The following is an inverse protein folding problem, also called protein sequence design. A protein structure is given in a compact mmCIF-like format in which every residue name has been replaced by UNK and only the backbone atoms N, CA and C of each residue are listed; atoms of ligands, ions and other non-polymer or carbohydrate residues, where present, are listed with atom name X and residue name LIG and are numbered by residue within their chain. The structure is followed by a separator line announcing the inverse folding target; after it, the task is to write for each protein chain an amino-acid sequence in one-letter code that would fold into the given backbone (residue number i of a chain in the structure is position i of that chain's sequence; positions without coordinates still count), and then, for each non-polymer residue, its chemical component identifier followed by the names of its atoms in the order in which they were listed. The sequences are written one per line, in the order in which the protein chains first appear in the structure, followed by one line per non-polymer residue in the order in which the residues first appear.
data_IF_373717739137
#
_entry.id   IF_373717739137
#
_cell.length_a   1.000
_cell.length_b   1.000
_cell.length_c   1.000
_cell.angle_alpha   90.00
_cell.angle_beta   90.00
_cell.angle_gamma   90.00
#
_symmetry.space_group_name_H-M   'P 1'
#
loop_
_entity.id
_entity.type
_entity.pdbx_description
1 polymer ?
#
# COMPACT_ATOMS: atom_id res chain seq x y z
N UNK A 1 7.92 -4.64 -4.58
CA UNK A 1 7.38 -4.03 -3.29
C UNK A 1 6.00 -4.46 -2.53
N UNK A 2 6.10 -4.02 -0.91
CA UNK A 2 4.70 -4.51 -0.04
C UNK A 2 4.49 -5.59 -0.06
N UNK A 3 3.32 -5.85 0.65
CA UNK A 3 3.36 -7.32 1.16
C UNK A 3 2.18 -7.53 -0.09
N UNK A 4 2.34 -8.76 -0.92
CA UNK A 4 1.24 -9.57 -1.32
C UNK A 4 0.57 -10.80 -0.71
N UNK A 5 -1.14 -10.93 -1.03
CA UNK A 5 -1.62 -11.30 0.19
C UNK A 5 -1.62 -12.79 -0.43
N UNK A 6 -1.70 -13.14 -1.71
CA UNK A 6 -1.72 -14.40 -2.46
C UNK A 6 -0.04 -15.11 -2.33
N UNK A 7 0.97 -14.71 -2.18
CA UNK A 7 2.54 -15.03 -1.95
C UNK A 7 1.91 -15.18 -0.51
N UNK A 8 1.52 -14.05 0.36
CA UNK A 8 1.50 -14.76 2.09
C UNK A 8 0.82 -15.36 2.35
N UNK A 9 -0.24 -15.98 1.83
CA UNK A 9 -0.95 -17.23 1.60
C UNK A 9 -0.62 -18.54 1.13
N UNK A 10 0.14 -18.50 0.28
CA UNK A 10 1.03 -19.30 -0.17
C UNK A 10 2.07 -19.41 0.67
N UNK A 11 2.11 -19.14 1.39
CA UNK A 11 3.41 -19.13 2.06
C UNK A 11 3.38 -19.27 3.85
N UNK A 12 1.83 -19.06 4.01
CA UNK A 12 1.34 -19.66 5.56
C UNK A 12 1.04 -20.97 5.07
N UNK A 13 0.27 -21.34 3.96
CA UNK A 13 0.22 -22.90 3.29
C UNK A 13 1.43 -23.56 3.69
N UNK A 14 2.50 -22.93 2.81
CA UNK A 14 3.20 -23.91 2.87
C UNK A 14 4.48 -24.32 3.73
N UNK A 15 4.37 -23.22 4.67
CA UNK A 15 4.91 -23.59 5.95
C UNK A 15 4.54 -24.54 7.11
N UNK A 16 2.98 -24.50 6.96
CA UNK A 16 1.92 -25.61 7.90
C UNK A 16 2.25 -27.00 7.16
N UNK A 17 2.34 -27.00 5.81
CA UNK A 17 2.19 -28.05 4.72
C UNK A 17 4.01 -29.00 4.93
N UNK A 18 4.84 -28.17 5.36
CA UNK A 18 5.88 -28.82 5.33
C UNK A 18 6.38 -29.36 7.05
N UNK A 19 5.20 -28.63 8.02
CA UNK A 19 5.70 -28.66 9.56
C UNK A 19 4.90 -30.01 9.75
N UNK A 20 3.94 -30.88 8.52
CA UNK A 20 3.13 -32.22 8.24
C UNK A 20 4.32 -32.98 7.86
N UNK A 21 5.31 -32.95 7.44
CA UNK A 21 6.03 -33.40 6.77
C UNK A 21 7.68 -33.82 7.72
N UNK A 22 7.66 -33.03 9.21
CA UNK A 22 8.24 -33.03 10.40
C UNK A 22 8.63 -35.08 10.13
N UNK A 23 9.75 -35.50 10.50
CA UNK A 23 9.54 -37.03 10.70
C UNK A 23 9.59 -38.07 8.86
N UNK A 24 9.55 -37.49 8.25
CA UNK A 24 9.04 -38.57 7.22
C UNK A 24 11.11 -38.64 6.60
N UNK A 25 10.60 -39.37 5.80
CA UNK A 25 12.23 -39.76 4.64
C UNK A 25 12.27 -38.64 3.77
N UNK A 26 13.44 -38.09 3.52
CA UNK A 26 13.63 -36.83 2.60
C UNK A 26 12.98 -37.22 0.80
N UNK A 27 13.17 -38.09 0.45
CA UNK A 27 12.56 -38.66 -0.66
C UNK A 27 11.08 -38.45 -0.59
N UNK A 28 9.91 -38.99 0.59
CA UNK A 28 8.76 -38.70 0.48
C UNK A 28 8.50 -37.46 0.69
N UNK A 29 9.46 -36.67 1.50
CA UNK A 29 8.97 -35.31 1.71
C UNK A 29 8.89 -34.72 0.47
N UNK A 30 9.82 -34.53 -0.14
CA UNK A 30 10.49 -33.87 -1.45
C UNK A 30 9.47 -34.82 -2.56
N UNK A 31 8.77 -35.87 -2.85
CA UNK A 31 7.63 -36.01 -3.64
C UNK A 31 6.38 -35.07 -3.34
N UNK A 32 6.10 -35.51 -1.97
CA UNK A 32 4.79 -34.50 -1.53
C UNK A 32 4.94 -32.36 -1.76
N UNK A 33 6.06 -32.25 -0.94
CA UNK A 33 6.36 -30.74 -1.40
C UNK A 33 6.01 -30.76 -2.58
N UNK A 34 6.49 -31.54 -3.80
CA UNK A 34 6.28 -31.37 -5.41
C UNK A 34 4.79 -31.63 -5.56
N UNK A 35 3.95 -31.99 -4.92
CA UNK A 35 2.76 -32.21 -5.28
C UNK A 35 1.45 -30.92 -4.00
N UNK A 36 2.57 -30.13 -3.48
CA UNK A 36 1.71 -29.23 -2.91
C UNK A 36 1.43 -27.82 -3.32
N UNK A 37 2.01 -27.46 -4.65
CA UNK A 37 1.84 -26.19 -5.44
C UNK A 37 0.70 -26.52 -6.56
N UNK A 38 0.22 -27.90 -6.95
CA UNK A 38 -0.73 -28.38 -7.62
C UNK A 38 -2.05 -28.50 -6.35
N UNK A 39 -1.77 -28.55 -5.50
CA UNK A 39 -2.81 -28.89 -4.21
C UNK A 39 -3.54 -27.26 -4.11
N UNK A 40 -2.37 -26.50 -3.83
CA UNK A 40 -3.00 -25.50 -3.77
C UNK A 40 -3.64 -24.49 -4.87
N UNK A 41 -3.18 -24.78 -5.82
CA UNK A 41 -3.89 -24.26 -7.02
C UNK A 41 -5.14 -24.56 -7.63
N UNK A 42 -5.60 -25.73 -7.15
CA UNK A 42 -6.29 -27.05 -7.57
C UNK A 42 -7.61 -27.13 -6.79
N UNK A 43 -7.63 -27.45 -5.56
CA UNK A 43 -8.18 -28.61 -4.22
C UNK A 43 -7.58 -27.99 -3.25
N UNK A 44 -7.10 -26.30 -3.14
CA UNK A 44 -6.50 -26.17 -1.66
C UNK A 44 -7.52 -26.32 -0.27
N UNK A 45 -8.72 -26.74 -0.27
CA UNK A 45 -9.36 -27.55 0.95
C UNK A 45 -9.04 -28.30 1.46
N UNK A 46 -8.21 -29.37 0.29
CA UNK A 46 -7.53 -30.45 0.47
C UNK A 46 -6.04 -30.34 1.60
N UNK A 47 -5.70 -28.92 1.60
CA UNK A 47 -4.23 -28.76 2.35
C UNK A 47 -4.73 -28.83 3.70
N UNK A 48 -3.79 -29.46 4.69
CA UNK A 48 -4.32 -29.09 6.21
C UNK A 48 -4.33 -27.83 6.42
N UNK A 49 -5.00 -27.23 7.31
CA UNK A 49 -5.18 -25.89 7.28
C UNK A 49 -6.18 -25.95 8.73
N UNK A 50 -5.97 -24.64 9.58
CA UNK A 50 -6.49 -24.69 10.46
C UNK A 50 -7.45 -23.39 10.23
N UNK A 51 -8.59 -22.91 11.19
CA UNK A 51 -9.48 -22.10 11.00
C UNK A 51 -9.08 -20.45 10.80
N UNK A 52 -7.91 -20.20 11.16
CA UNK A 52 -6.99 -19.19 11.05
C UNK A 52 -6.59 -18.77 9.91
N UNK A 53 -5.53 -19.88 9.19
CA UNK A 53 -5.45 -20.19 7.88
C UNK A 53 -6.39 -20.12 6.67
N UNK A 54 -7.68 -21.05 6.97
CA UNK A 54 -8.46 -20.66 6.02
C UNK A 54 -9.32 -19.42 6.44
N UNK A 55 -9.19 -18.57 7.60
CA UNK A 55 -9.74 -17.27 7.33
C UNK A 55 -8.94 -16.42 6.85
N UNK A 56 -7.65 -16.41 7.22
CA UNK A 56 -6.58 -15.58 5.89
C UNK A 56 -6.74 -15.78 4.38
N UNK A 57 -6.92 -16.98 3.55
CA UNK A 57 -6.98 -17.41 2.32
C UNK A 57 -7.85 -16.60 1.87
N UNK A 58 -9.53 -16.74 2.42
CA UNK A 58 -10.97 -15.99 2.37
C UNK A 58 -10.69 -14.39 2.21
N UNK A 59 -9.57 -13.71 3.21
CA UNK A 59 -9.19 -12.24 3.55
C UNK A 59 -8.20 -12.21 2.01
N UNK A 60 -7.25 -12.90 1.43
CA UNK A 60 -6.39 -12.67 0.57
C UNK A 60 -7.27 -12.73 -0.77
N UNK A 61 -7.90 -13.73 -0.76
CA UNK A 61 -9.39 -13.59 -2.38
C UNK A 61 -9.64 -12.09 -2.26
N UNK A 62 -10.24 -11.89 -1.08
CA UNK A 62 -11.12 -10.93 -0.90
C UNK A 62 -9.72 -9.94 -1.15
N UNK A 63 -9.03 -9.37 -0.44
CA UNK A 63 -8.09 -8.29 -0.90
C UNK A 63 -7.82 -8.40 -2.48
N UNK A 64 -7.84 -9.56 -3.55
CA UNK A 64 -7.63 -9.47 -4.68
C UNK A 64 -8.78 -9.13 -5.35
N UNK A 65 -9.86 -9.50 -4.86
CA UNK A 65 -11.21 -9.00 -5.71
C UNK A 65 -10.90 -7.20 -5.38
N UNK A 66 -10.73 -6.76 -4.64
CA UNK A 66 -11.41 -4.99 -4.43
C UNK A 66 -9.84 -4.53 -4.77
N UNK A 67 -8.59 -5.18 -4.35
CA UNK A 67 -7.30 -4.00 -4.78
C UNK A 67 -6.97 -4.37 -6.43
N UNK A 68 -7.15 -5.27 -6.92
CA UNK A 68 -6.61 -5.84 -8.58
C UNK A 68 -8.01 -6.32 -9.27
N UNK A 69 -8.96 -6.40 -9.11
CA UNK A 69 -10.42 -6.77 -10.13
C UNK A 69 -10.98 -5.04 -10.03
N UNK A 70 -11.54 -4.63 -8.90
CA UNK A 70 -12.74 -3.92 -9.15
C UNK A 70 -12.21 -2.53 -9.47
N UNK A 71 -11.04 -2.09 -9.37
CA UNK A 71 -10.14 -0.73 -10.04
C UNK A 71 -10.48 -1.18 -11.51
N UNK A 72 -10.48 -2.31 -12.32
CA UNK A 72 -10.51 -2.59 -13.94
C UNK A 72 -11.85 -3.13 -14.15
N UNK A 73 -13.42 -3.01 -12.83
CA UNK A 73 -14.27 -3.59 -13.49
C UNK A 73 -15.29 -2.67 -13.83
N UNK A 74 -16.43 -2.68 -15.16
CA UNK A 74 -16.92 -1.87 -15.52
C UNK A 74 -18.26 -1.57 -14.51
N UNK A 75 -19.06 -0.59 -14.15
CA UNK A 75 -20.31 -0.36 -13.14
C UNK A 75 -20.91 -1.49 -13.09
N UNK A 76 -21.43 -2.39 -14.15
CA UNK A 76 -22.21 -3.70 -14.71
C UNK A 76 -21.50 -5.18 -13.11
N UNK A 77 -20.53 -4.94 -13.30
CA UNK A 77 -19.89 -5.94 -12.20
C UNK A 77 -19.28 -5.21 -10.94
N UNK A 78 -19.00 -4.26 -10.76
CA UNK A 78 -18.31 -3.64 -9.74
C UNK A 78 -19.69 -4.05 -8.54
N UNK A 79 -20.42 -3.91 -8.41
CA UNK A 79 -21.31 -4.47 -7.43
C UNK A 79 -20.95 -5.83 -7.08
N UNK A 80 -21.13 -6.80 -8.10
CA UNK A 80 -21.19 -7.89 -7.86
C UNK A 80 -19.26 -8.11 -7.11
N UNK A 81 -18.46 -7.75 -7.97
CA UNK A 81 -17.53 -7.61 -7.04
C UNK A 81 -17.33 -7.35 -5.32
N UNK A 82 -17.80 -6.59 -5.32
CA UNK A 82 -17.65 -5.58 -3.98
C UNK A 82 -18.72 -6.65 -3.33
N UNK A 83 -19.76 -7.61 -3.76
CA UNK A 83 -20.98 -8.11 -2.82
C UNK A 83 -19.92 -9.37 -2.22
N UNK A 84 -18.82 -9.77 -3.32
CA UNK A 84 -18.32 -10.95 -3.42
C UNK A 84 -17.33 -11.20 -2.11
N UNK A 85 -16.49 -9.81 -2.30
CA UNK A 85 -15.29 -9.63 -1.46
C UNK A 85 -15.94 -9.46 0.13
N UNK A 86 -16.88 -8.67 0.40
CA UNK A 86 -17.80 -8.28 1.72
C UNK A 86 -17.95 -9.60 2.27
N UNK A 87 -18.76 -10.74 1.14
CA UNK A 87 -19.32 -12.02 1.96
C UNK A 87 -17.95 -13.15 2.51
N UNK A 88 -16.72 -12.84 1.25
CA UNK A 88 -15.43 -13.85 2.13
C UNK A 88 -14.92 -12.74 3.33
N UNK A 89 -14.85 -11.81 3.32
CA UNK A 89 -14.07 -11.27 4.45
C UNK A 89 -15.59 -11.25 5.80
N UNK A 90 -16.52 -11.71 5.87
CA UNK A 90 -17.45 -12.15 6.93
C UNK A 90 -17.26 -13.51 6.82
N UNK A 91 -17.06 -14.29 5.98
CA UNK A 91 -16.72 -15.80 6.53
C UNK A 91 -15.48 -16.08 7.00
N UNK A 92 -14.73 -15.09 6.72
CA UNK A 92 -13.52 -15.40 6.85
C UNK A 92 -13.11 -14.72 8.73
N UNK A 93 -14.02 -13.84 9.30
CA UNK A 93 -14.06 -13.18 10.40
C UNK A 93 -15.05 -14.04 11.19
N UNK A 94 -15.56 -15.02 10.43
CA UNK A 94 -16.61 -15.94 11.19
C UNK A 94 -15.98 -17.15 11.84
N UNK A 95 -14.67 -17.11 10.53
CA UNK A 95 -13.71 -18.49 11.26
C UNK A 95 -12.59 -17.86 12.48
N UNK A 96 -11.86 -16.98 12.48
CA UNK A 96 -11.29 -16.33 12.80
C UNK A 96 -11.67 -14.55 13.69
N UNK A 97 -12.33 -14.81 14.17
CA UNK A 97 -12.83 -13.30 14.70
C UNK A 97 -11.70 -12.35 15.01
N UNK A 98 -10.06 -13.29 15.34
CA UNK A 98 -9.17 -12.10 15.69
C UNK A 98 -8.06 -11.50 14.29
N UNK A 99 -8.69 -11.92 13.24
CA UNK A 99 -8.41 -11.72 11.91
C UNK A 99 -8.15 -10.22 11.78
N UNK A 100 -7.21 -9.58 12.11
CA UNK A 100 -6.66 -8.11 12.19
C UNK A 100 -6.61 -7.38 10.27
N UNK A 101 -6.71 -8.46 9.20
CA UNK A 101 -6.41 -7.42 8.37
C UNK A 101 -7.69 -8.01 7.61
N UNK A 102 -8.79 -8.87 7.63
CA UNK A 102 -10.05 -8.73 7.65
C UNK A 102 -10.85 -7.86 8.19
N UNK A 103 -10.40 -7.96 9.44
CA UNK A 103 -10.93 -7.10 10.29
C UNK A 103 -10.70 -5.22 9.68
N UNK A 104 -9.79 -5.13 9.05
CA UNK A 104 -9.35 -3.37 8.84
C UNK A 104 -9.86 -3.20 7.64
N UNK A 105 -10.49 -4.34 6.71
CA UNK A 105 -10.73 -3.90 5.49
C UNK A 105 -12.01 -4.18 5.09
N UNK A 106 -12.53 -4.88 5.97
CA UNK A 106 -14.01 -4.44 6.20
C UNK A 106 -14.23 -3.52 7.01
N UNK A 107 -13.57 -3.04 7.76
CA UNK A 107 -13.91 -1.35 8.70
C UNK A 107 -14.12 -0.24 7.49
N UNK A 108 -12.43 -0.64 6.79
CA UNK A 108 -12.51 0.34 5.54
C UNK A 108 -13.25 0.62 4.65
N UNK A 109 -14.63 -0.47 4.39
CA UNK A 109 -15.49 -0.27 3.44
C UNK A 109 -16.29 0.09 4.67
N UNK A 110 -16.92 0.06 5.60
CA UNK A 110 -18.05 0.50 6.55
C UNK A 110 -17.81 1.97 6.88
N UNK A 111 -16.57 2.44 6.91
CA UNK A 111 -16.39 3.57 7.83
C UNK A 111 -16.14 4.89 7.11
N UNK A 112 -17.37 5.56 6.62
CA UNK A 112 -17.09 7.33 5.92
C UNK A 112 -16.09 7.69 6.14
N UNK A 113 -15.01 8.20 5.64
CA UNK A 113 -14.18 9.27 5.55
C UNK A 113 -13.21 8.58 6.71
N UNK A 114 -11.84 9.52 5.95
CA UNK A 114 -10.49 8.97 6.71
C UNK A 114 -9.76 9.55 8.10
N UNK A 115 -10.92 10.67 8.52
CA UNK A 115 -10.58 10.98 10.21
C UNK A 115 -10.93 9.62 10.99
N UNK A 116 -12.67 9.12 10.78
CA UNK A 116 -12.82 8.33 11.51
C UNK A 116 -12.12 6.76 11.48
N UNK A 117 -11.61 6.24 10.40
CA UNK A 117 -10.65 5.37 9.95
C UNK A 117 -9.24 5.44 10.61
N UNK A 118 -8.90 6.50 10.47
CA UNK A 118 -7.84 6.83 11.32
C UNK A 118 -7.74 6.65 12.52
N UNK A 119 -8.98 7.03 13.22
CA UNK A 119 -9.29 7.04 14.55
C UNK A 119 -9.61 5.27 15.24
N UNK A 120 -10.50 4.40 14.29
CA UNK A 120 -10.63 3.23 14.34
C UNK A 120 -8.92 2.55 14.39
N UNK A 121 -8.28 3.30 13.50
CA UNK A 121 -6.67 2.09 13.62
C UNK A 121 -5.84 2.71 14.73
N UNK A 122 -6.16 3.25 15.17
CA UNK A 122 -5.44 4.23 16.52
C UNK A 122 -5.38 3.26 17.74
N UNK A 123 -6.75 3.22 17.55
CA UNK A 123 -7.66 2.37 18.80
C UNK A 123 -7.04 1.15 19.20
N UNK A 124 -7.48 0.07 17.96
CA UNK A 124 -7.17 -1.51 17.54
C UNK A 124 -5.45 -1.32 17.36
N UNK A 125 -4.53 -0.42 17.48
CA UNK A 125 -3.58 -0.88 17.53
C UNK A 125 -2.88 -1.56 18.20
N UNK A 126 -2.75 -1.47 19.43
CA UNK A 126 -2.94 -1.99 20.84
C UNK A 126 -3.05 -3.66 21.12
N UNK A 127 -4.37 -3.81 20.88
CA UNK A 127 -5.01 -5.13 20.22
C UNK A 127 -4.15 -5.99 19.73
N UNK A 128 -4.24 -5.74 17.99
CA UNK A 128 -3.26 -6.06 17.10
C UNK A 128 -2.28 -6.38 17.63
N UNK A 129 -1.23 -5.51 18.00
CA UNK A 129 0.09 -5.44 18.36
C UNK A 129 0.06 -6.76 19.66
N UNK A 130 -0.65 -7.04 20.90
CA UNK A 130 -0.36 -8.60 21.70
C UNK A 130 -0.60 -9.05 21.17
N UNK A 131 -1.59 -9.25 19.96
CA UNK A 131 -2.16 -10.52 19.56
C UNK A 131 -1.06 -11.35 18.24
N UNK A 132 -0.63 -10.25 17.78
CA UNK A 132 0.52 -10.71 17.05
C UNK A 132 1.92 -11.17 17.77
N UNK A 133 2.43 -10.38 18.64
CA UNK A 133 3.55 -10.61 19.18
C UNK A 133 3.73 -12.06 20.18
N UNK A 134 2.19 -12.28 20.93
CA UNK A 134 1.95 -13.59 21.49
C UNK A 134 2.23 -14.87 20.07
N UNK A 135 1.33 -14.26 18.76
CA UNK A 135 1.32 -15.57 17.60
C UNK A 135 3.22 -15.18 17.73
N UNK A 136 3.88 -14.34 17.32
CA UNK A 136 5.36 -14.61 16.93
C UNK A 136 6.00 -15.18 17.88
N UNK A 137 5.84 -15.00 19.02
CA UNK A 137 6.38 -15.58 20.29
C UNK A 137 6.41 -17.46 20.41
N UNK A 138 4.92 -17.71 20.17
CA UNK A 138 4.85 -19.42 19.84
C UNK A 138 5.55 -19.67 18.61
N UNK A 139 5.41 -18.98 17.15
CA UNK A 139 6.17 -19.15 16.18
C UNK A 139 7.75 -19.36 16.24
N UNK A 140 8.08 -18.48 17.26
CA UNK A 140 9.66 -18.42 17.58
C UNK A 140 10.27 -19.72 18.32
N UNK A 141 9.14 -20.52 19.14
CA UNK A 141 9.15 -21.92 19.72
C UNK A 141 8.91 -23.19 18.30
N UNK A 142 8.73 -22.83 17.63
CA UNK A 142 8.42 -24.12 16.95
C UNK A 142 9.07 -24.27 15.27
N UNK A 143 10.36 -25.01 15.37
CA UNK A 143 10.76 -25.74 14.81
C UNK A 143 12.13 -24.84 14.36
N UNK A 144 12.84 -25.64 13.25
CA UNK A 144 14.25 -25.01 13.46
C UNK A 144 14.81 -23.75 13.36
N UNK A 145 15.28 -22.67 13.51
CA UNK A 145 16.11 -21.40 13.75
C UNK A 145 15.24 -20.92 12.07
N UNK A 146 15.73 -21.38 10.77
CA UNK A 146 15.18 -21.04 9.72
C UNK A 146 13.18 -20.47 9.74
N UNK A 147 12.77 -21.47 9.84
CA UNK A 147 11.66 -21.93 9.73
C UNK A 147 10.81 -21.46 10.91
N UNK A 148 11.28 -20.95 12.02
CA UNK A 148 10.95 -20.84 13.28
C UNK A 148 10.84 -18.97 13.21
N UNK A 149 12.11 -18.40 12.72
CA UNK A 149 12.21 -16.96 12.18
C UNK A 149 11.07 -16.63 11.05
N UNK A 150 10.84 -17.21 9.99
CA UNK A 150 9.97 -17.12 9.13
C UNK A 150 8.79 -17.28 9.27
N UNK A 151 8.16 -18.04 10.05
CA UNK A 151 6.81 -18.27 10.96
C UNK A 151 6.70 -16.90 11.76
N UNK A 152 7.73 -16.08 12.74
CA UNK A 152 7.46 -15.21 13.40
C UNK A 152 7.40 -14.10 12.18
N UNK A 153 7.95 -14.17 11.45
CA UNK A 153 7.57 -12.81 10.29
C UNK A 153 6.18 -12.83 9.94
N UNK A 154 5.12 -13.86 9.49
CA UNK A 154 4.29 -14.17 9.32
C UNK A 154 3.02 -13.25 10.25
N UNK A 155 3.62 -14.12 11.86
CA UNK A 155 2.81 -13.77 12.74
C UNK A 155 2.81 -12.55 13.00
N UNK A 156 4.01 -11.64 12.38
CA UNK A 156 3.86 -10.00 12.82
C UNK A 156 3.33 -9.42 11.84
N UNK A 157 3.12 -10.04 10.74
CA UNK A 157 2.90 -9.33 9.54
C UNK A 157 1.41 -8.49 9.54
N UNK A 158 0.39 -9.21 9.91
CA UNK A 158 -0.73 -8.52 10.16
C UNK A 158 -0.45 -6.87 10.91
N UNK A 159 0.40 -6.38 12.19
CA UNK A 159 0.45 -5.47 12.99
C UNK A 159 1.39 -5.07 12.20
N UNK A 160 2.36 -5.02 10.84
CA UNK A 160 3.18 -4.42 9.99
C UNK A 160 1.99 -3.82 8.85
N UNK A 161 1.22 -4.10 8.69
CA UNK A 161 -0.03 -4.04 7.67
C UNK A 161 -1.36 -2.52 8.57
N UNK A 162 -1.33 -3.24 9.58
CA UNK A 162 -1.89 -2.10 10.83
C UNK A 162 -1.66 -0.74 10.49
N UNK A 163 -0.08 -0.95 11.10
CA UNK A 163 0.54 0.07 11.28
C UNK A 163 0.92 0.97 9.88
N UNK A 164 0.94 0.13 8.74
CA UNK A 164 1.39 0.97 7.22
C UNK A 164 0.24 1.64 6.68
N UNK A 165 -1.13 0.86 7.42
CA UNK A 165 -2.23 1.70 7.42
C UNK A 165 -2.51 3.13 8.09
N UNK A 166 -2.27 2.37 9.15
CA UNK A 166 -2.34 3.82 10.58
C UNK A 166 -1.10 5.13 9.78
N UNK A 167 -0.46 4.68 9.52
CA UNK A 167 0.78 5.64 9.35
C UNK A 167 0.16 6.07 7.76
N UNK A 168 -0.39 5.70 7.21
CA UNK A 168 -0.58 6.47 5.44
C UNK A 168 -2.08 7.27 5.82
N UNK A 169 -3.43 6.70 6.53
CA UNK A 169 -4.69 7.92 7.08
C UNK A 169 -3.87 8.70 8.11
N UNK A 170 -3.03 8.56 8.84
CA UNK A 170 -2.55 9.68 9.94
C UNK A 170 -1.78 10.80 8.71
N UNK A 171 -0.97 10.35 7.60
CA UNK A 171 -0.50 11.32 6.55
C UNK A 171 -1.49 12.13 5.44
N UNK A 172 -2.76 11.52 5.25
CA UNK A 172 -4.10 11.82 4.63
C UNK A 172 -4.69 12.67 5.36
N UNK A 173 -4.68 12.54 6.58
CA UNK A 173 -5.83 13.65 7.73
C UNK A 173 -4.91 14.92 8.30
N UNK A 174 -2.97 14.33 7.94
CA UNK A 174 -2.68 15.63 8.12
C UNK A 174 -1.80 15.58 9.70
N UNK A 175 -2.00 14.50 10.07
CA UNK A 175 -1.39 14.34 11.48
C UNK A 175 0.19 13.69 10.94
N UNK A 176 1.21 14.58 10.18
CA UNK A 176 1.95 14.43 9.74
C UNK A 176 3.03 13.72 10.90
N UNK A 177 3.32 13.93 11.87
CA UNK A 177 4.31 13.91 13.12
C UNK A 177 3.50 11.69 13.25
N UNK A 178 2.20 11.93 13.41
CA UNK A 178 1.73 10.74 13.88
C UNK A 178 2.24 9.51 12.78
N UNK A 179 2.32 10.08 11.82
CA UNK A 179 2.98 9.26 10.18
C UNK A 179 4.04 8.78 10.34
N UNK A 180 5.21 9.46 10.38
CA UNK A 180 6.34 10.01 11.20
C UNK A 180 6.69 8.67 12.48
N UNK A 181 5.91 8.30 13.67
CA UNK A 181 6.20 8.03 14.62
C UNK A 181 5.65 6.84 14.14
N UNK A 182 4.77 6.70 13.27
CA UNK A 182 3.94 5.05 12.94
C UNK A 182 5.01 4.48 12.38
N UNK A 183 5.96 4.99 11.22
CA UNK A 183 6.47 4.77 9.74
C UNK A 183 8.12 4.37 11.04
N UNK A 184 8.22 4.71 12.11
CA UNK A 184 9.72 4.89 12.67
C UNK A 184 9.44 3.54 13.55
N UNK A 185 8.30 3.71 14.12
CA UNK A 185 7.94 1.91 14.63
C UNK A 185 8.06 0.85 13.79
N UNK A 186 7.22 0.98 12.42
CA UNK A 186 7.35 0.24 11.29
C UNK A 186 8.89 -0.63 11.10
N UNK A 187 9.99 0.41 10.69
CA UNK A 187 11.00 0.31 10.60
C UNK A 187 12.08 -0.40 11.55
N UNK A 188 11.00 -0.09 13.19
CA UNK A 188 12.55 -0.68 13.85
C UNK A 188 11.75 -2.28 14.10
N UNK A 189 10.89 -2.26 13.78
CA UNK A 189 10.63 -3.61 13.68
C UNK A 189 10.72 -4.78 13.10
N UNK A 190 10.31 -4.24 11.64
CA UNK A 190 10.82 -4.73 10.02
C UNK A 190 12.35 -4.08 9.41
N UNK A 191 12.99 -4.28 9.67
CA UNK A 191 14.33 -3.61 8.90
C UNK A 191 14.34 -3.70 7.52
N UNK A 192 13.53 -4.56 7.01
CA UNK A 192 13.53 -5.22 5.68
C UNK A 192 12.67 -3.82 4.74
N UNK A 193 11.79 -3.55 5.85
CA UNK A 193 10.87 -2.37 5.55
C UNK A 193 9.83 -3.24 4.37
N UNK A 194 9.71 -4.54 4.35
CA UNK A 194 8.24 -5.17 3.93
C UNK A 194 7.00 -4.49 3.79
N UNK A 195 6.70 -3.35 4.72
CA UNK A 195 5.31 -2.67 4.70
C UNK A 195 5.61 -1.26 3.76
N UNK A 196 7.09 -1.09 3.37
CA UNK A 196 6.70 0.51 2.15
C UNK A 196 6.91 1.52 3.37
N UNK A 197 7.47 1.36 4.68
CA UNK A 197 7.06 2.57 5.56
C UNK A 197 7.97 3.89 5.25
N UNK A 198 9.23 3.19 4.40
CA UNK A 198 9.80 4.94 4.05
C UNK A 198 9.05 5.29 3.69
N UNK A 199 7.97 5.51 2.20
CA UNK A 199 7.77 5.81 0.88
C UNK A 199 6.73 6.68 1.91
N UNK A 200 5.92 6.05 2.65
CA UNK A 200 5.43 7.07 3.86
C UNK A 200 5.66 8.33 4.47
N UNK A 201 6.75 7.51 5.14
CA UNK A 201 7.39 8.61 5.68
C UNK A 201 8.21 9.73 5.36
N UNK A 202 8.44 9.42 3.95
CA UNK A 202 9.22 10.54 2.90
C UNK A 202 8.44 11.73 2.81
N UNK A 203 7.03 11.43 2.65
CA UNK A 203 5.63 12.04 2.58
C UNK A 203 5.51 12.85 3.34
N UNK A 204 5.71 12.63 4.55
CA UNK A 204 5.23 12.89 5.92
C UNK A 204 6.39 14.00 6.47
N UNK A 205 7.67 13.64 5.96
CA UNK A 205 8.79 14.40 6.47
C UNK A 205 8.50 15.69 5.19
N UNK A 206 8.60 15.34 4.24
CA UNK A 206 8.84 16.54 3.22
C UNK A 206 6.94 17.42 3.70
N UNK A 207 5.74 16.75 4.20
CA UNK A 207 4.69 17.88 4.64
C UNK A 207 5.50 18.56 6.00
N UNK A 208 5.97 17.98 7.27
CA UNK A 208 6.43 18.72 7.88
C UNK A 208 7.41 19.72 7.44
N UNK A 209 8.01 19.70 5.75
CA UNK A 209 9.29 20.28 6.11
C UNK A 209 10.42 19.96 6.43
N UNK A 210 11.01 19.20 7.22
CA UNK A 210 11.99 18.56 7.51
C UNK A 210 12.85 17.87 6.83
N UNK A 211 13.66 18.79 6.23
CA UNK A 211 15.54 18.43 5.21
C UNK A 211 15.90 17.20 6.32
N UNK A 212 16.40 17.96 7.17
CA UNK A 212 16.93 16.38 8.35
C UNK A 212 16.54 15.40 8.56
N UNK A 213 15.21 15.37 8.61
CA UNK A 213 14.35 14.04 8.56
C UNK A 213 14.77 13.40 7.07
N UNK A 214 14.67 14.14 6.43
CA UNK A 214 14.84 13.62 5.23
C UNK A 214 16.17 12.89 4.70
N UNK A 215 17.01 13.80 4.96
CA UNK A 215 18.28 13.45 4.79
C UNK A 215 19.11 11.94 5.89
N UNK A 216 18.20 12.01 6.92
CA UNK A 216 18.22 10.72 7.81
C UNK A 216 17.63 9.53 7.20
N UNK A 217 16.32 9.57 6.70
CA UNK A 217 15.76 9.06 6.04
C UNK A 217 16.51 8.21 4.91
N UNK A 218 16.58 9.15 4.05
CA UNK A 218 17.72 8.85 2.60
C UNK A 218 19.13 8.15 2.78
N UNK A 219 19.57 8.40 4.35
CA UNK A 219 21.40 7.19 4.75
C UNK A 219 20.45 6.10 5.33
N UNK A 220 19.75 6.21 5.96
CA UNK A 220 19.17 5.04 6.36
C UNK A 220 18.39 4.06 5.39
N UNK A 221 18.05 4.22 4.30
CA UNK A 221 17.44 3.60 3.37
C UNK A 221 18.72 2.87 2.57
N UNK A 222 20.03 3.98 2.44
CA UNK A 222 20.81 3.58 1.06
C UNK A 222 21.83 2.47 1.92
N UNK A 223 21.40 2.68 3.13
CA UNK A 223 22.37 1.19 3.97
C UNK A 223 20.90 0.28 4.18
N UNK A 224 19.89 0.11 3.70
CA UNK A 224 19.17 -1.06 3.61
C UNK A 224 19.51 -2.08 2.62
N UNK A 225 19.42 -3.41 3.35
CA UNK A 225 18.99 -4.43 2.31
C UNK A 225 17.75 -4.84 1.70
N UNK A 226 17.47 -3.67 0.80
CA UNK A 226 15.86 -3.40 -0.20
C UNK A 226 16.42 -4.61 -1.57
N UNK A 227 15.18 -5.67 -1.69
CA UNK A 227 15.47 -6.24 -2.97
C UNK A 227 14.98 -5.09 -4.23
N UNK A 228 15.66 -4.34 -4.13
CA UNK A 228 15.55 -3.14 -5.28
C UNK A 228 16.59 -2.94 -6.25
N UNK A 229 17.03 -2.22 -7.26
CA UNK A 229 18.21 -1.63 -7.45
C UNK A 229 17.81 -0.33 -6.41
N UNK A 230 19.14 0.03 -6.48
CA UNK A 230 19.97 1.37 -5.53
C UNK A 230 19.25 2.25 -6.25
N UNK A 231 19.70 2.33 -7.99
CA UNK A 231 19.21 3.86 -8.43
C UNK A 231 18.45 3.42 -9.63
N UNK A 232 17.62 4.46 -10.11
CA UNK A 232 17.56 5.79 -9.34
C UNK A 232 16.60 5.44 -7.77
N UNK A 233 16.51 6.67 -7.15
CA UNK A 233 16.19 6.75 -5.87
C UNK A 233 15.12 6.54 -6.49
N UNK A 234 14.17 5.95 -5.26
CA UNK A 234 11.96 5.80 -5.44
C UNK A 234 11.82 6.77 -5.59
N UNK A 235 10.71 6.86 -5.84
CA UNK A 235 9.56 8.02 -6.34
C UNK A 235 9.48 8.65 -5.29
N UNK A 236 8.90 8.27 -3.98
CA UNK A 236 8.72 9.30 -3.20
C UNK A 236 9.37 9.66 -2.24
N UNK A 237 10.71 9.54 -2.03
CA UNK A 237 11.57 10.21 -1.86
C UNK A 237 12.23 11.09 -2.74
N UNK A 238 12.27 11.42 -4.29
CA UNK A 238 12.70 12.30 -5.04
C UNK A 238 11.30 13.22 -5.00
N UNK A 239 9.87 12.71 -4.99
CA UNK A 239 8.93 14.02 -4.94
C UNK A 239 8.80 14.29 -3.73
N UNK A 240 8.84 14.07 -2.75
CA UNK A 240 9.20 14.68 -1.58
C UNK A 240 10.77 15.69 -1.30
N UNK A 241 11.63 15.55 -2.08
CA UNK A 241 13.10 16.48 -2.34
C UNK A 241 12.64 17.50 -2.77
N UNK A 242 11.76 17.20 -4.66
CA UNK A 242 11.33 17.69 -5.40
C UNK A 242 10.38 19.14 -4.55
N UNK A 243 9.11 18.48 -3.68
CA UNK A 243 8.57 19.14 -3.16
C UNK A 243 9.29 20.16 -2.48
N UNK A 244 10.15 19.88 -1.52
CA UNK A 244 10.89 20.31 -0.11
C UNK A 244 11.51 21.78 -0.73
N UNK A 245 12.18 21.53 -2.34
CA UNK A 245 13.25 22.55 -2.63
C UNK A 245 12.08 23.07 -3.36
N UNK A 246 10.67 23.05 -3.98
CA UNK A 246 10.03 23.92 -4.11
C UNK A 246 9.21 24.96 -3.68
N UNK A 247 9.31 24.36 -2.03
CA UNK A 247 8.57 25.15 -1.14
C UNK A 247 9.46 26.39 -0.53
N UNK A 248 10.81 25.88 -0.23
CA UNK A 248 12.36 26.47 -0.01
C UNK A 248 12.45 27.59 -1.37
N UNK A 249 11.79 27.63 -1.99
CA UNK A 249 11.78 29.08 -3.58
C UNK A 249 13.22 28.30 -4.26
N UNK A 250 13.82 26.69 -3.96
CA UNK A 250 15.06 26.45 -4.63
C UNK A 250 14.78 25.63 -5.72
N UNK A 251 14.15 26.40 -7.01
CA UNK A 251 13.68 25.59 -8.05
C UNK A 251 14.29 24.81 -9.27
N UNK A 252 15.48 25.21 -9.02
CA UNK A 252 16.91 24.89 -9.43
C UNK A 252 16.91 23.04 -9.26
N UNK A 253 17.12 23.06 -7.90
CA UNK A 253 17.09 22.30 -7.26
C UNK A 253 15.88 21.16 -7.44
N UNK A 254 14.46 21.91 -7.37
CA UNK A 254 13.59 21.05 -7.58
C UNK A 254 12.95 20.55 -9.09
N UNK A 255 13.92 21.14 -10.08
CA UNK A 255 13.64 20.48 -11.63
C UNK A 255 14.62 19.68 -11.44
N UNK A 256 15.38 19.67 -10.90
CA UNK A 256 16.88 18.37 -10.55
C UNK A 256 16.25 17.44 -10.07
N UNK A 257 15.83 17.07 -8.98
CA UNK A 257 14.67 16.05 -8.82
C UNK A 257 13.14 15.55 -9.62
N UNK A 258 12.88 16.93 -10.28
CA UNK A 258 12.41 16.25 -10.99
C UNK A 258 12.50 15.56 -12.29
N UNK A 259 13.72 15.85 -13.15
CA UNK A 259 14.41 15.07 -14.21
C UNK A 259 14.59 14.31 -13.90
N UNK A 260 15.58 13.60 -12.39
CA UNK A 260 15.76 12.34 -11.87
C UNK A 260 14.74 11.43 -11.42
N UNK A 261 13.11 12.20 -11.61
CA UNK A 261 12.02 11.09 -11.47
C UNK A 261 11.59 10.82 -13.17
N UNK A 262 11.85 11.71 -14.33
CA UNK A 262 12.02 11.80 -15.61
C UNK A 262 12.06 10.72 -16.21
N UNK A 263 13.94 10.86 -15.67
CA UNK A 263 15.26 9.88 -16.28
C UNK A 263 14.90 8.66 -15.92
N UNK A 264 14.34 8.57 -14.52
CA UNK A 264 14.28 7.29 -13.73
C UNK A 264 13.13 5.97 -13.83
N UNK A 265 12.41 6.75 -14.61
CA UNK A 265 10.94 6.15 -14.46
C UNK A 265 9.94 5.44 -16.15
N UNK A 266 9.51 4.64 -16.36
CA UNK A 266 8.98 4.79 -17.82
C UNK A 266 8.11 5.54 -17.78
N UNK A 267 7.12 6.55 -19.14
CA UNK A 267 6.05 7.33 -19.26
C UNK A 267 5.90 8.58 -17.98
N UNK A 268 7.17 8.93 -17.12
CA UNK A 268 7.08 9.53 -15.91
C UNK A 268 6.60 10.84 -16.28
N UNK A 269 6.76 11.33 -17.39
CA UNK A 269 6.38 12.84 -17.55
C UNK A 269 5.07 12.59 -17.71
N UNK A 270 4.19 11.76 -18.90
CA UNK A 270 3.00 11.59 -18.55
C UNK A 270 1.89 11.63 -17.44
N UNK A 271 2.47 10.75 -16.47
CA UNK A 271 2.05 9.99 -15.25
C UNK A 271 2.23 11.62 -14.41
N UNK A 272 3.47 12.89 -14.25
CA UNK A 272 3.50 13.55 -13.37
C UNK A 272 2.70 14.41 -13.86
N UNK A 273 2.13 14.41 -15.15
CA UNK A 273 1.07 15.46 -15.81
C UNK A 273 -0.07 15.06 -15.58
N UNK A 274 -0.69 13.93 -15.46
CA UNK A 274 -1.87 13.66 -15.13
C UNK A 274 -2.29 13.48 -14.03
N UNK A 275 -1.22 12.99 -13.09
CA UNK A 275 -1.29 12.71 -11.73
C UNK A 275 -2.37 12.50 -11.18
N UNK A 276 -2.80 11.29 -11.55
CA UNK A 276 -4.12 10.60 -11.44
C UNK A 276 -4.03 9.76 -9.95
N UNK A 277 -5.08 10.23 -8.84
CA UNK A 277 -5.55 9.77 -7.80
C UNK A 277 -6.16 7.99 -8.38
N UNK A 278 -5.65 7.34 -7.25
CA UNK A 278 -5.93 6.05 -7.32
C UNK A 278 -6.68 5.72 -6.13
N UNK A 279 -7.66 4.79 -6.00
CA UNK A 279 -7.90 4.47 -4.11
C UNK A 279 -6.86 3.60 -3.68
N UNK A 280 -6.83 4.14 -2.04
CA UNK A 280 -5.53 3.28 -1.37
C UNK A 280 -6.40 1.67 -1.55
N UNK A 281 -5.05 1.20 -1.67
CA UNK A 281 -5.25 -0.24 -1.28
C UNK A 281 -5.61 -1.23 -0.21
N UNK A 282 -6.37 -1.81 -0.01
CA UNK A 282 -7.03 -2.51 1.74
C UNK A 282 -6.26 -3.08 2.16
N UNK A 283 -5.31 -3.75 1.33
CA UNK A 283 -4.59 -4.64 1.78
C UNK A 283 -3.62 -4.19 2.82
N UNK A 284 -2.28 -3.97 1.30
CA UNK A 284 -1.27 -3.02 1.50
C UNK A 284 -1.15 -1.95 0.56
N UNK A 285 0.24 -1.37 0.76
CA UNK A 285 0.32 -0.82 -0.84
C UNK A 285 0.04 -1.91 -1.49
N UNK A 286 -0.02 -1.58 -3.30
CA UNK A 286 -0.13 -2.42 -4.30
C UNK A 286 1.47 -2.79 -4.56
N UNK A 287 1.23 -4.33 -4.80
CA UNK A 287 2.78 -4.60 -4.64
C UNK A 287 2.97 -4.76 -6.34
N UNK A 288 4.13 -4.24 -6.37
CA UNK A 288 4.42 -3.60 -8.17
C UNK A 288 6.23 -3.70 -8.26
N UNK A 289 6.09 -4.32 -9.30
CA UNK A 289 7.52 -4.34 -10.01
C UNK A 289 8.67 -3.16 -9.68
N UNK A 290 9.29 -2.66 -8.80
CA UNK A 290 10.26 -1.49 -8.55
C UNK A 290 10.79 -1.46 -10.15
N UNK A 291 10.89 0.16 -10.29
CA UNK A 291 10.72 0.67 -11.35
C UNK A 291 10.36 0.97 -12.30
N UNK A 292 8.46 0.15 -12.06
CA UNK A 292 7.72 -0.08 -13.11
C UNK A 292 7.33 1.54 -13.24
N UNK A 293 6.34 1.33 -14.88
CA UNK A 293 5.39 2.69 -14.76
C UNK A 293 4.45 2.91 -13.54
N UNK A 294 3.65 1.28 -12.74
CA UNK A 294 2.59 1.57 -11.68
C UNK A 294 3.34 2.11 -10.75
N UNK A 295 4.59 1.39 -10.22
CA UNK A 295 5.54 2.41 -9.41
C UNK A 295 5.18 4.02 -9.19
N UNK A 296 5.16 4.63 -10.49
CA UNK A 296 5.24 6.06 -10.46
C UNK A 296 4.08 6.34 -10.13
N UNK A 297 3.20 5.98 -10.70
CA UNK A 297 1.54 6.17 -10.81
C UNK A 297 1.07 5.80 -9.38
N UNK A 298 1.03 5.09 -8.74
CA UNK A 298 1.08 4.84 -7.28
C UNK A 298 1.98 5.99 -6.10
N UNK A 299 3.06 5.73 -6.21
CA UNK A 299 3.85 7.23 -5.82
C UNK A 299 3.24 8.90 -6.53
N UNK A 300 2.80 9.03 -7.58
CA UNK A 300 2.35 10.12 -7.67
C UNK A 300 0.88 10.22 -6.98
N UNK A 301 0.09 8.87 -7.23
CA UNK A 301 -1.47 8.70 -6.53
C UNK A 301 -1.10 9.13 -4.59
N UNK A 302 0.11 8.90 -4.30
CA UNK A 302 -0.02 8.51 -2.99
C UNK A 302 0.53 10.41 -2.54
N UNK A 303 1.44 10.83 -2.93
CA UNK A 303 2.00 12.12 -3.03
C UNK A 303 0.80 13.49 -3.26
N UNK A 304 -0.53 13.13 -3.53
CA UNK A 304 -1.96 14.11 -3.65
C UNK A 304 -1.62 15.03 -2.21
N UNK A 305 -1.36 14.37 -1.33
CA UNK A 305 -1.06 15.28 0.28
C UNK A 305 0.56 16.38 0.00
N UNK A 306 1.15 16.03 -1.02
CA UNK A 306 1.96 17.31 -1.50
C UNK A 306 1.86 18.05 -2.85
N UNK A 307 1.17 17.18 -3.62
CA UNK A 307 1.05 17.98 -4.82
C UNK A 307 -0.20 18.80 -4.88
N UNK A 308 -1.25 18.06 -4.61
CA UNK A 308 -2.69 19.09 -4.47
C UNK A 308 -2.62 20.09 -3.31
N UNK A 309 -1.62 20.26 -2.41
CA UNK A 309 -1.81 21.11 -1.37
C UNK A 309 -1.94 22.50 -1.85
N UNK A 310 -2.65 23.30 -1.33
CA UNK A 310 -3.43 24.73 -1.12
C UNK A 310 -4.92 24.71 -2.35
N UNK A 311 -5.04 25.27 -2.51
CA UNK A 311 -6.07 25.78 -3.73
C UNK A 311 -5.26 27.09 -4.67
N UNK A 312 -5.19 26.40 -6.35
CA UNK A 312 -5.01 26.38 -7.46
C UNK A 312 -6.28 26.89 -8.25
N UNK A 313 -5.73 26.93 -9.46
CA UNK A 313 -7.23 27.32 -10.47
C UNK A 313 -7.20 26.13 -11.04
N UNK A 314 -6.28 25.02 -11.13
CA UNK A 314 -6.57 23.68 -11.76
C UNK A 314 -6.93 22.79 -10.53
N UNK A 315 -7.07 23.00 -9.47
CA UNK A 315 -7.26 22.25 -8.64
C UNK A 315 -6.50 21.12 -8.34
N UNK A 316 -5.60 21.21 -8.50
CA UNK A 316 -4.19 20.71 -8.17
C UNK A 316 -2.65 21.06 -7.40
N UNK A 317 -3.30 22.24 -6.23
CA UNK A 317 -2.18 23.05 -5.72
C UNK A 317 -1.40 23.45 -6.23
N UNK A 318 -0.43 24.74 -5.54
CA UNK A 318 0.63 25.48 -6.60
C UNK A 318 1.71 23.93 -7.18
N UNK A 319 2.23 23.63 -5.87
CA UNK A 319 3.23 21.96 -6.24
C UNK A 319 2.58 21.56 -7.60
N UNK A 320 1.62 20.90 -7.14
CA UNK A 320 1.53 19.91 -7.98
C UNK A 320 1.28 20.98 -9.81
N UNK A 321 0.62 21.74 -9.54
CA UNK A 321 0.53 23.06 -10.83
C UNK A 321 1.85 23.04 -11.19
N UNK A 322 2.84 23.89 -10.30
CA UNK A 322 4.03 23.92 -11.53
C UNK A 322 4.77 22.56 -11.51
N UNK A 323 4.76 21.67 -11.38
CA UNK A 323 4.95 20.29 -12.03
C UNK A 323 4.54 19.43 -12.92
N UNK A 324 3.27 19.87 -13.20
CA UNK A 324 2.77 19.84 -14.35
C UNK A 324 3.24 20.83 -15.38
N UNK A 325 3.45 21.87 -15.34
CA UNK A 325 3.95 22.85 -16.00
C UNK A 325 5.10 22.53 -16.69
N UNK A 326 6.67 22.27 -15.63
CA UNK A 326 7.26 21.86 -15.96
C UNK A 326 7.52 20.25 -16.70
N UNK A 327 7.51 19.66 -16.61
CA UNK A 327 6.79 18.08 -16.96
C UNK A 327 6.66 18.77 -18.66
N UNK A 328 5.24 19.43 -18.98
CA UNK A 328 4.84 19.92 -20.14
C UNK A 328 5.51 20.73 -20.94
N UNK A 329 6.66 21.04 -20.58
CA UNK A 329 7.45 21.59 -21.30
C UNK A 329 8.75 20.88 -22.46
N UNK A 330 8.84 19.85 -22.18
CA UNK A 330 9.14 18.78 -22.79
C UNK A 330 8.21 17.76 -23.57
N UNK A 331 6.86 17.75 -23.46
CA UNK A 331 6.12 17.21 -23.60
C UNK A 331 5.99 17.76 -25.39
N UNK A 332 5.79 17.16 -26.49
CA UNK A 332 5.43 17.14 -27.77
C UNK A 332 3.97 18.46 -27.93
N UNK A 333 3.63 18.56 -28.81
CA UNK A 333 2.19 19.57 -28.98
C UNK A 333 1.19 18.10 -28.89
N UNK A 334 1.17 16.97 -30.07
CA UNK A 334 0.99 16.18 -30.10
C UNK A 334 0.10 15.31 -28.17
N UNK A 335 1.17 14.81 -27.75
CA UNK A 335 1.14 14.56 -26.64
C UNK A 335 0.58 15.21 -25.45
N UNK A 336 0.85 16.55 -25.66
CA UNK A 336 0.02 17.19 -24.45
C UNK A 336 -1.56 17.09 -24.71
N UNK A 337 -1.89 17.02 -26.22
CA UNK A 337 -3.22 17.00 -26.48
C UNK A 337 -3.90 15.77 -26.04
N UNK A 338 -3.62 14.62 -26.14
CA UNK A 338 -3.62 13.56 -26.28
C UNK A 338 -4.08 13.31 -24.32
N UNK A 339 -3.04 13.76 -23.42
CA UNK A 339 -3.52 13.78 -22.25
C UNK A 339 -4.45 14.83 -21.72
N UNK A 340 -4.65 15.89 -22.18
CA UNK A 340 -5.12 16.98 -21.92
C UNK A 340 -6.71 16.15 -22.01
N UNK A 341 -7.48 15.52 -23.65
CA UNK A 341 -8.15 14.76 -23.46
C UNK A 341 -8.49 13.80 -22.55
N UNK A 342 -7.85 12.19 -22.22
CA UNK A 342 -7.29 11.36 -20.84
C UNK A 342 -8.06 12.50 -19.50
N UNK A 343 -7.22 13.95 -19.67
CA UNK A 343 -7.80 14.60 -18.01
C UNK A 343 -9.15 14.77 -18.28
N UNK A 344 -9.62 15.23 -19.18
CA UNK A 344 -11.00 16.00 -19.11
C UNK A 344 -12.17 15.03 -19.53
N UNK A 345 -11.59 13.86 -19.67
CA UNK A 345 -12.51 12.73 -19.62
C UNK A 345 -12.56 12.18 -18.02
N UNK A 346 -11.46 12.15 -17.91
CA UNK A 346 -11.72 12.04 -16.08
C UNK A 346 -12.13 12.71 -15.03
N UNK A 347 -12.11 14.16 -15.11
CA UNK A 347 -13.15 15.04 -14.46
C UNK A 347 -14.45 15.08 -14.58
N UNK A 348 -14.83 14.38 -16.10
CA UNK A 348 -16.45 13.74 -16.07
C UNK A 348 -16.50 12.18 -15.50
N UNK A 349 -15.47 11.59 -15.62
CA UNK A 349 -16.12 10.34 -14.54
C UNK A 349 -16.45 10.83 -13.18
N UNK A 350 -15.21 11.52 -12.88
CA UNK A 350 -15.31 12.00 -11.12
C UNK A 350 -16.61 13.16 -10.63
N UNK A 351 -17.01 13.42 -11.32
CA UNK A 351 -18.36 13.85 -11.46
C UNK A 351 -19.27 13.18 -11.16
N UNK A 352 -19.72 12.10 -11.44
CA UNK A 352 -20.39 10.88 -11.17
C UNK A 352 -20.72 10.18 -9.81
N UNK A 353 -19.57 10.50 -8.86
CA UNK A 353 -18.82 9.39 -7.83
C UNK A 353 -19.37 10.58 -6.92
N UNK A 354 -19.82 11.82 -6.87
CA UNK A 354 -19.88 12.55 -6.07
C UNK A 354 -21.07 13.39 -5.85
N UNK A 355 -22.21 12.37 -5.33
CA UNK A 355 -23.44 12.76 -4.76
C UNK A 355 -23.43 12.23 -3.14
N UNK A 356 -23.96 13.26 -2.22
CA UNK A 356 -24.65 14.34 -2.36
C UNK A 356 -24.05 15.30 -1.50
N UNK A 357 -24.00 16.10 -1.08
CA UNK A 357 -24.31 17.43 -0.47
C UNK A 357 -25.64 17.57 0.48
N UNK A 358 -26.55 17.52 1.20
CA UNK A 358 -27.57 17.54 1.33
C UNK A 358 -27.72 19.30 1.29
N UNK A 359 -28.90 19.54 -0.03
CA UNK A 359 -29.02 21.11 0.13
C UNK A 359 -30.02 21.93 1.30
N UNK A 360 -29.34 22.60 2.02
CA UNK A 360 -30.18 23.13 2.78
C UNK A 360 -31.28 23.96 2.34
N UNK A 361 -32.15 23.66 2.22
CA UNK A 361 -33.56 24.38 1.90
C UNK A 361 -34.96 23.79 2.22
N UNK A 362 -35.42 24.62 3.14
CA UNK A 362 -36.94 23.75 3.14
C UNK A 362 -37.70 24.15 4.87
N UNK A 363 -37.83 25.54 5.10
CA UNK A 363 -38.25 25.97 6.00
C UNK A 363 -39.96 25.35 6.56
N UNK A 364 -40.34 24.97 7.34
CA UNK A 364 -41.22 25.74 8.48
C UNK A 364 -41.21 24.73 9.39
#
# INVERSE_FOLDING_TARGET
MAFDPHREDYQRMALRFVRTLDGQEADDALRAFAHFGRLYNQESDLLPQSDEERSFHLMADAAHLIDYELPFADDADAEGIVSRAHTLLEEALSLDPANADARRMRQAALIVGFEPFYAFLLEGQEQVRLQCEERRERALCEGNHERSSFGAFLALAPYLRWLASLASKALICGHNHAAVDACERLLALDPSDAADARFTQALALAKLEDATGLDELERRVGAMDLDRPRRPQDAWLQLSRCALAYKQDDLARARSWLHGVCEGYPQARATLYLQKELPDGVFARLALPPLSEDELIVAVSEATVLLQEGRDRRGRGSFGAWVMDEVAKELSPRERRELDELRDAQVQDGRGEGGSAPSKEGSA
#
